data_IF_365353896374
#
_entry.id   IF_365353896374
#
_cell.length_a   1.000
_cell.length_b   1.000
_cell.length_c   1.000
_cell.angle_alpha   90.00
_cell.angle_beta   90.00
_cell.angle_gamma   90.00
#
_symmetry.space_group_name_H-M   'P 1'
#
loop_
_entity.id
_entity.type
_entity.pdbx_description
1 polymer ?
#
# COMPACT_ATOMS: atom_id res chain seq x y z
N UNK A 1 4.19 5.24 9.10
CA UNK A 1 3.78 4.21 10.30
C UNK A 1 3.80 2.98 10.44
N UNK A 2 4.14 2.27 11.93
CA UNK A 2 3.88 0.91 11.61
C UNK A 2 3.23 0.68 12.62
N UNK A 3 2.82 -0.41 13.41
CA UNK A 3 3.00 -1.40 14.43
C UNK A 3 1.77 -0.92 15.55
N UNK A 4 0.85 0.38 15.05
CA UNK A 4 -0.02 0.85 15.88
C UNK A 4 -0.97 -0.09 16.04
N UNK A 5 -1.71 0.34 17.00
CA UNK A 5 -2.94 -0.73 18.17
C UNK A 5 -4.28 -0.12 18.23
N UNK A 6 -4.25 1.49 18.42
CA UNK A 6 -5.36 1.77 19.51
C UNK A 6 -5.12 3.28 18.41
N UNK A 7 -4.89 3.12 17.19
CA UNK A 7 -5.14 4.73 16.37
C UNK A 7 -6.05 4.24 15.50
N UNK A 8 -7.85 5.07 15.37
CA UNK A 8 -8.74 4.23 14.37
C UNK A 8 -8.31 4.13 13.14
N UNK A 9 -7.21 5.56 12.49
CA UNK A 9 -7.30 5.44 11.29
C UNK A 9 -5.19 5.64 11.12
N UNK A 10 -4.70 4.69 10.99
CA UNK A 10 -3.24 4.96 11.25
C UNK A 10 -3.09 5.60 9.85
N UNK A 11 -3.78 5.77 8.52
CA UNK A 11 -3.10 6.83 7.06
C UNK A 11 -3.45 8.47 7.88
N UNK A 12 -4.02 8.76 8.72
CA UNK A 12 -4.35 9.72 9.06
C UNK A 12 -2.96 10.32 10.06
N UNK A 13 -2.44 9.27 11.04
CA UNK A 13 -1.04 9.49 11.72
C UNK A 13 -0.21 9.73 10.78
N UNK A 14 -0.05 9.02 9.73
CA UNK A 14 1.18 8.66 8.67
C UNK A 14 1.05 10.49 8.03
N UNK A 15 0.19 10.74 7.78
CA UNK A 15 0.07 12.31 6.89
C UNK A 15 0.17 13.29 8.24
N UNK A 16 -0.22 13.23 9.35
CA UNK A 16 0.51 14.19 10.75
C UNK A 16 1.87 14.06 10.80
N UNK A 17 2.41 12.83 10.72
CA UNK A 17 3.60 12.77 10.85
C UNK A 17 4.63 13.49 9.91
N UNK A 18 4.14 13.56 8.78
CA UNK A 18 4.54 13.97 7.22
C UNK A 18 4.33 15.52 7.31
N UNK A 19 3.57 16.43 7.80
CA UNK A 19 2.91 17.39 8.03
C UNK A 19 3.56 18.00 9.04
N UNK A 20 3.61 17.17 10.36
CA UNK A 20 4.16 17.92 11.64
C UNK A 20 4.75 17.36 12.54
N UNK A 21 6.19 16.86 12.13
CA UNK A 21 6.81 16.72 12.53
C UNK A 21 8.16 16.76 11.61
N UNK A 22 9.72 16.56 11.78
CA UNK A 22 10.59 16.57 10.79
C UNK A 22 10.85 14.95 10.73
N UNK A 23 10.35 14.07 10.66
CA UNK A 23 10.58 12.41 10.76
C UNK A 23 9.47 12.06 9.70
N UNK A 24 10.03 10.96 9.17
CA UNK A 24 9.09 10.05 8.10
C UNK A 24 8.36 8.89 8.19
N UNK A 25 9.27 8.38 9.45
CA UNK A 25 8.47 6.86 10.03
C UNK A 25 8.78 7.04 11.45
N UNK A 26 7.41 6.91 11.78
CA UNK A 26 7.72 6.46 13.58
C UNK A 26 6.94 5.02 14.05
N UNK A 27 6.94 4.44 14.60
CA UNK A 27 6.71 2.99 14.88
C UNK A 27 6.04 2.75 16.37
N UNK A 28 5.45 1.54 16.37
CA UNK A 28 4.82 1.19 17.64
C UNK A 28 4.30 2.21 18.99
N UNK A 29 4.99 2.09 19.94
CA UNK A 29 4.06 3.44 21.43
C UNK A 29 4.54 4.67 21.38
N UNK A 30 5.84 4.87 20.31
CA UNK A 30 6.16 6.43 19.94
C UNK A 30 5.06 6.83 19.15
N UNK A 31 4.63 5.97 18.14
CA UNK A 31 3.50 6.33 17.40
C UNK A 31 2.33 6.87 17.61
N UNK A 32 2.14 5.85 18.86
CA UNK A 32 0.83 6.38 19.35
C UNK A 32 0.58 7.57 20.32
N UNK A 33 2.00 7.61 20.68
CA UNK A 33 2.31 9.09 21.93
C UNK A 33 2.17 10.19 20.97
N UNK A 34 2.97 10.27 19.48
CA UNK A 34 2.45 11.78 18.45
C UNK A 34 1.14 11.86 18.32
N UNK A 35 0.67 10.28 18.13
CA UNK A 35 -1.09 10.09 17.80
C UNK A 35 -1.87 11.01 18.61
N UNK A 36 -1.68 10.77 20.06
CA UNK A 36 -2.25 11.36 21.22
C UNK A 36 -1.69 12.82 21.24
N UNK A 37 -0.96 13.07 21.09
CA UNK A 37 -0.55 14.76 21.17
C UNK A 37 -1.16 15.38 19.61
N UNK A 38 -0.93 14.84 18.38
CA UNK A 38 -1.85 15.35 17.80
C UNK A 38 -3.31 15.60 17.48
N UNK A 39 -3.76 14.84 18.44
CA UNK A 39 -5.29 14.67 18.76
C UNK A 39 -6.36 13.99 17.94
N UNK A 40 -5.38 13.27 17.40
CA UNK A 40 -6.41 11.77 16.59
C UNK A 40 -6.85 10.76 17.30
N UNK A 41 -8.43 10.35 16.83
CA UNK A 41 -9.14 9.53 17.74
C UNK A 41 -8.55 8.17 17.92
N UNK A 42 -8.56 7.91 19.00
CA UNK A 42 -7.88 6.86 19.52
C UNK A 42 -8.98 5.80 19.95
N UNK A 43 -8.89 4.49 19.78
CA UNK A 43 -9.84 3.46 19.98
C UNK A 43 -9.39 2.35 20.98
N UNK A 44 -10.46 1.99 21.65
CA UNK A 44 -9.97 0.64 21.57
C UNK A 44 -9.53 -0.66 21.01
N UNK A 45 -8.33 -1.29 21.28
CA UNK A 45 -8.04 -2.31 19.93
C UNK A 45 -9.64 -3.56 19.44
N UNK A 46 -10.15 -3.71 20.50
CA UNK A 46 -11.53 -4.09 19.82
C UNK A 46 -12.15 -4.00 18.76
N UNK A 47 -12.03 -2.44 18.60
CA UNK A 47 -12.90 -1.91 17.48
C UNK A 47 -12.24 -2.10 16.12
N UNK A 48 -11.15 -3.14 15.96
CA UNK A 48 -10.54 -3.62 14.95
C UNK A 48 -10.91 -4.85 14.58
N UNK A 49 -11.60 -5.64 16.03
CA UNK A 49 -12.18 -7.01 15.96
C UNK A 49 -13.36 -7.66 15.26
N UNK A 50 -12.67 -9.13 14.20
CA UNK A 50 -14.01 -9.53 13.61
C UNK A 50 -13.80 -10.81 13.98
N UNK A 51 -14.77 -11.33 15.03
CA UNK A 51 -15.08 -12.83 15.56
C UNK A 51 -15.19 -13.62 13.93
N UNK A 52 -16.09 -13.07 12.60
CA UNK A 52 -15.87 -13.15 11.30
C UNK A 52 -14.44 -14.17 10.84
N UNK A 53 -13.86 -12.24 10.74
CA UNK A 53 -12.04 -12.93 10.15
C UNK A 53 -11.69 -13.85 11.23
N UNK A 54 -11.60 -14.18 11.93
CA UNK A 54 -10.80 -14.90 13.18
C UNK A 54 -11.25 -16.23 13.18
N UNK A 55 -12.37 -16.15 13.13
CA UNK A 55 -13.01 -17.86 12.53
C UNK A 55 -12.33 -18.11 11.11
N UNK A 56 -12.36 -17.38 10.39
CA UNK A 56 -11.74 -17.84 9.03
C UNK A 56 -10.39 -17.69 8.97
N UNK A 57 -9.33 -17.01 9.77
CA UNK A 57 -8.27 -17.46 10.08
C UNK A 57 -7.99 -18.65 10.34
N UNK A 58 -8.60 -19.13 11.65
CA UNK A 58 -8.56 -20.41 12.02
C UNK A 58 -9.12 -21.51 11.20
N UNK A 59 -10.16 -21.60 10.44
CA UNK A 59 -10.25 -22.39 9.26
C UNK A 59 -9.32 -22.44 8.28
N UNK A 60 -8.94 -21.48 7.67
CA UNK A 60 -7.76 -21.56 6.44
C UNK A 60 -6.34 -21.12 6.84
N UNK A 61 -5.70 -21.94 7.96
CA UNK A 61 -4.24 -22.02 8.95
C UNK A 61 -3.43 -22.14 7.71
N UNK A 62 -3.69 -22.23 6.31
CA UNK A 62 -2.16 -22.14 5.26
C UNK A 62 -2.15 -20.95 4.19
N UNK A 63 -3.60 -20.31 4.15
CA UNK A 63 -3.50 -19.18 3.37
C UNK A 63 -3.41 -17.65 3.89
N UNK A 64 -2.38 -17.16 3.86
CA UNK A 64 -2.48 -15.44 4.12
C UNK A 64 -3.51 -14.73 3.84
N UNK A 65 -3.87 -14.22 4.63
CA UNK A 65 -5.14 -13.13 4.40
C UNK A 65 -3.99 -11.42 4.19
N UNK A 66 -4.02 -11.15 2.89
CA UNK A 66 -3.19 -9.90 2.65
C UNK A 66 -4.74 -8.90 2.92
N UNK A 67 -4.37 -7.75 4.01
CA UNK A 67 -5.34 -6.67 4.09
C UNK A 67 -4.76 -5.41 3.89
N UNK A 68 -4.52 -5.67 2.97
CA UNK A 68 -3.74 -4.36 2.55
C UNK A 68 -4.54 -3.59 1.63
N UNK A 69 -4.93 -1.91 2.01
CA UNK A 69 -5.56 -0.94 0.71
C UNK A 69 -5.01 -0.19 0.75
N UNK A 70 -4.76 0.40 -0.70
CA UNK A 70 -4.62 1.79 -0.98
C UNK A 70 -4.89 2.54 -2.06
N UNK A 71 -4.28 3.48 -2.10
CA UNK A 71 -5.11 4.66 -3.16
C UNK A 71 -3.42 5.43 -4.25
N UNK A 72 -3.65 5.98 -5.29
CA UNK A 72 -2.79 6.99 -5.73
C UNK A 72 -3.47 7.23 -6.78
N UNK A 73 -3.14 8.83 -6.55
CA UNK A 73 -3.53 9.81 -7.41
C UNK A 73 -3.09 11.08 -8.09
N UNK A 74 -3.18 11.56 -9.06
CA UNK A 74 -2.79 13.02 -9.00
C UNK A 74 -3.44 13.84 -9.59
N UNK A 75 -3.41 15.49 -9.09
CA UNK A 75 -4.11 16.31 -9.23
C UNK A 75 -4.42 17.07 -10.51
N UNK A 76 -5.28 17.92 -11.09
CA UNK A 76 -5.21 18.95 -11.73
C UNK A 76 -3.83 19.69 -11.62
N UNK A 77 -2.91 19.88 -10.89
CA UNK A 77 -1.91 20.63 -11.16
C UNK A 77 -0.29 19.63 -10.96
N UNK A 78 -0.77 18.21 -11.57
CA UNK A 78 -0.24 17.46 -11.97
C UNK A 78 1.03 16.69 -10.58
N UNK A 79 0.57 17.02 -9.26
CA UNK A 79 0.78 16.40 -8.24
C UNK A 79 0.67 14.84 -7.94
N UNK A 80 1.06 14.32 -7.87
CA UNK A 80 1.05 12.34 -7.43
C UNK A 80 1.45 12.60 -6.22
N UNK A 81 0.60 11.70 -6.04
CA UNK A 81 -0.12 11.21 -4.31
C UNK A 81 -0.04 9.71 -4.22
N UNK A 82 0.63 8.84 -3.22
CA UNK A 82 0.08 7.49 -3.02
C UNK A 82 -0.14 7.35 -1.41
N UNK A 83 -1.16 6.53 -1.13
CA UNK A 83 -0.93 5.92 0.16
C UNK A 83 -1.25 4.54 0.28
N UNK A 84 -0.87 3.48 1.33
CA UNK A 84 -1.03 2.41 1.42
C UNK A 84 -1.03 2.43 2.89
N UNK A 85 -2.12 1.26 3.59
CA UNK A 85 -2.90 0.81 4.88
C UNK A 85 -2.42 -0.18 4.82
N UNK A 86 -2.52 -1.29 5.88
CA UNK A 86 -2.25 -2.72 6.18
C UNK A 86 -2.43 -3.24 7.49
N UNK A 87 -3.59 -4.16 7.72
CA UNK A 87 -3.18 -4.55 8.86
C UNK A 87 -2.15 -5.82 9.07
N UNK A 88 -1.32 -5.83 8.04
CA UNK A 88 -0.33 -7.07 7.85
C UNK A 88 -1.25 -8.33 7.71
N UNK A 89 0.09 -9.11 7.59
CA UNK A 89 -0.73 -10.93 7.51
C UNK A 89 -1.42 -11.34 8.27
N UNK A 90 -1.97 -12.67 8.39
CA UNK A 90 -2.57 -13.27 9.75
C UNK A 90 -1.28 -13.82 10.46
N UNK A 91 -1.84 -14.26 11.56
CA UNK A 91 -0.31 -15.08 12.13
C UNK A 91 0.29 -14.39 12.24
N UNK A 92 0.81 -12.89 11.86
CA UNK A 92 2.44 -12.47 11.98
C UNK A 92 2.91 -12.52 13.68
N UNK A 93 4.15 -13.09 13.62
CA UNK A 93 4.80 -12.51 15.04
C UNK A 93 4.52 -10.73 15.39
N UNK A 94 4.04 -10.81 16.59
CA UNK A 94 4.09 -9.09 17.32
C UNK A 94 5.43 -8.06 16.73
N UNK A 95 5.18 -7.37 16.51
CA UNK A 95 6.07 -6.33 15.90
C UNK A 95 6.75 -6.66 14.07
N UNK A 96 6.28 -7.47 13.47
CA UNK A 96 6.60 -7.92 12.03
C UNK A 96 5.92 -6.33 11.71
N UNK A 97 7.03 -5.92 10.69
CA UNK A 97 6.56 -4.19 9.65
C UNK A 97 6.75 -5.19 8.29
N UNK A 98 5.74 -5.06 7.26
CA UNK A 98 5.50 -5.42 5.94
C UNK A 98 5.94 -4.45 5.34
N UNK A 99 5.60 -4.26 3.80
CA UNK A 99 5.99 -3.20 2.71
C UNK A 99 5.20 -1.83 3.24
N UNK A 100 4.08 -2.17 3.05
CA UNK A 100 3.05 -1.29 3.32
C UNK A 100 3.22 0.32 3.64
N UNK A 101 4.35 0.59 4.95
CA UNK A 101 4.89 2.00 5.52
C UNK A 101 5.99 2.21 5.51
N UNK A 102 6.74 1.21 4.31
CA UNK A 102 8.22 1.66 3.95
C UNK A 102 8.08 2.38 2.34
N UNK A 103 8.72 3.06 2.60
CA UNK A 103 8.68 4.22 0.95
C UNK A 103 9.61 3.43 0.37
N UNK A 104 9.18 3.14 -1.05
CA UNK A 104 9.84 2.43 -1.88
C UNK A 104 9.25 1.13 -2.39
N UNK A 105 9.01 0.55 -0.72
CA UNK A 105 8.61 -1.14 -1.24
C UNK A 105 6.73 -0.91 -1.55
N UNK A 106 6.02 -0.73 -0.45
CA UNK A 106 4.23 -0.61 -0.78
C UNK A 106 4.20 0.28 -1.15
N UNK A 107 4.77 1.72 -1.11
CA UNK A 107 4.06 2.99 -0.84
C UNK A 107 5.28 4.23 -1.79
N UNK A 108 4.88 4.39 -2.84
CA UNK A 108 6.13 5.45 -3.47
C UNK A 108 5.15 6.57 -4.34
N UNK A 109 6.07 7.95 -4.56
CA UNK A 109 5.11 8.90 -5.13
C UNK A 109 5.95 10.13 -5.73
N UNK A 110 6.10 10.32 -6.77
CA UNK A 110 7.17 10.81 -7.01
C UNK A 110 6.72 12.15 -8.36
N UNK A 111 6.36 13.12 -8.25
CA UNK A 111 5.88 13.93 -9.32
C UNK A 111 6.81 13.37 -10.73
N UNK A 112 6.13 14.28 -11.88
CA UNK A 112 6.51 14.07 -13.12
C UNK A 112 7.20 13.01 -13.54
N UNK A 113 6.89 11.25 -12.63
CA UNK A 113 7.21 10.47 -13.08
C UNK A 113 5.77 9.21 -12.57
N UNK A 114 6.12 8.80 -11.53
CA UNK A 114 4.84 8.00 -11.07
C UNK A 114 4.20 8.03 -9.57
N UNK A 115 2.73 7.26 -9.44
CA UNK A 115 2.85 7.15 -7.76
C UNK A 115 2.06 5.37 -7.82
N UNK A 116 2.70 4.65 -6.79
CA UNK A 116 2.67 3.57 -6.68
C UNK A 116 1.69 3.21 -5.35
N UNK A 117 0.91 2.13 -5.46
CA UNK A 117 0.99 1.42 -3.99
C UNK A 117 0.70 0.14 -4.36
N UNK A 118 1.72 -0.40 -3.94
CA UNK A 118 1.38 -2.31 -3.61
C UNK A 118 0.32 -2.70 -3.09
N UNK A 119 -0.05 -4.13 -3.29
CA UNK A 119 -0.31 -5.32 -1.98
C UNK A 119 0.25 -6.09 -1.96
N UNK A 120 0.62 -7.20 -1.29
CA UNK A 120 1.49 -8.84 -1.52
C UNK A 120 2.09 -9.01 -0.77
N UNK A 121 2.34 -9.89 -1.08
CA UNK A 121 4.06 -10.92 0.17
C UNK A 121 4.97 -9.73 1.07
N UNK A 122 4.88 -8.66 1.53
CA UNK A 122 5.30 -7.75 2.14
C UNK A 122 6.71 -7.75 2.07
N UNK A 123 7.50 -8.77 2.83
CA UNK A 123 8.86 -9.46 2.79
C UNK A 123 9.57 -9.04 1.22
N UNK A 124 8.76 -9.19 0.32
CA UNK A 124 9.39 -9.71 -0.77
C UNK A 124 9.28 -7.83 -1.79
N UNK A 125 8.02 -7.23 -1.54
CA UNK A 125 7.88 -5.79 -1.63
C UNK A 125 8.72 -5.10 -1.11
N UNK A 126 9.15 -5.55 0.01
CA UNK A 126 10.87 -4.82 0.64
C UNK A 126 11.74 -5.35 0.04
N UNK A 127 12.36 -6.64 -0.22
CA UNK A 127 13.81 -6.93 -0.79
C UNK A 127 13.82 -6.31 -2.08
N UNK A 128 12.64 -6.01 -2.90
CA UNK A 128 12.84 -5.95 -4.65
C UNK A 128 12.73 -4.05 -5.12
N UNK A 129 11.99 -3.51 -3.65
CA UNK A 129 11.71 -2.12 -3.80
C UNK A 129 10.60 -1.98 -4.66
N UNK A 130 9.77 -2.66 -4.60
CA UNK A 130 8.65 -2.89 -5.92
C UNK A 130 7.82 -1.44 -6.22
N UNK A 131 7.52 -1.10 -5.73
CA UNK A 131 6.90 0.63 -5.86
C UNK A 131 7.83 1.33 -6.58
N UNK A 132 9.23 1.58 -5.81
CA UNK A 132 10.49 2.09 -6.37
C UNK A 132 10.98 1.90 -7.84
N UNK A 133 10.51 0.66 -8.09
CA UNK A 133 11.34 -0.09 -9.60
C UNK A 133 10.72 0.22 -10.33
N UNK A 134 9.21 -0.06 -9.93
CA UNK A 134 7.93 -0.01 -10.92
C UNK A 134 8.45 1.20 -11.53
N UNK A 135 8.78 2.77 -11.15
CA UNK A 135 9.21 3.79 -11.15
C UNK A 135 10.24 3.92 -12.04
N UNK A 136 11.25 3.28 -11.61
CA UNK A 136 12.59 3.35 -11.94
C UNK A 136 12.56 2.79 -13.76
N UNK A 137 11.79 2.02 -13.86
CA UNK A 137 11.75 1.24 -14.77
C UNK A 137 11.09 2.34 -16.05
N UNK A 138 10.19 2.85 -15.30
CA UNK A 138 9.40 3.85 -16.34
C UNK A 138 10.59 4.77 -16.53
N UNK A 139 11.47 5.70 -15.99
CA UNK A 139 11.76 6.72 -15.98
C UNK A 139 13.34 6.19 -16.87
N UNK A 140 14.14 5.21 -16.60
CA UNK A 140 15.51 4.22 -17.03
C UNK A 140 15.29 3.96 -18.26
N UNK A 141 13.88 3.34 -18.58
CA UNK A 141 14.08 2.65 -19.35
C UNK A 141 12.79 3.21 -20.68
N UNK A 142 12.00 4.15 -20.41
CA UNK A 142 10.89 4.65 -21.06
C UNK A 142 9.57 3.95 -21.10
N UNK A 143 9.52 2.93 -20.05
CA UNK A 143 8.31 2.00 -20.18
C UNK A 143 7.38 2.80 -19.74
N UNK A 144 6.13 2.62 -20.45
CA UNK A 144 4.57 2.82 -19.73
C UNK A 144 4.82 2.37 -18.62
N UNK A 145 3.04 2.60 -17.60
CA UNK A 145 2.69 2.11 -16.13
C UNK A 145 2.45 0.65 -16.45
N UNK A 146 1.55 0.11 -17.66
CA UNK A 146 1.44 -1.10 -17.24
C UNK A 146 2.64 -1.85 -17.91
N UNK A 147 3.56 -1.81 -19.05
CA UNK A 147 4.65 -2.45 -18.90
C UNK A 147 5.56 -2.88 -17.94
N UNK A 148 6.04 -1.37 -17.53
CA UNK A 148 7.27 -1.78 -16.13
C UNK A 148 6.13 -2.28 -14.94
N UNK A 149 4.93 -2.21 -14.83
CA UNK A 149 4.09 -2.63 -13.62
C UNK A 149 4.44 -4.68 -13.93
N UNK A 150 3.65 -4.66 -15.53
CA UNK A 150 3.80 -6.13 -15.70
C UNK A 150 4.88 -7.08 -15.67
N UNK A 151 6.06 -6.19 -16.23
CA UNK A 151 7.43 -6.69 -15.83
C UNK A 151 7.60 -6.97 -14.66
N UNK A 152 7.68 -6.17 -13.46
CA UNK A 152 8.03 -6.66 -11.93
C UNK A 152 6.72 -7.78 -11.77
N UNK A 153 5.56 -7.27 -12.13
CA UNK A 153 4.63 -8.86 -11.43
C UNK A 153 5.30 -10.16 -12.12
N UNK A 154 5.72 -9.88 -13.35
CA UNK A 154 5.82 -11.21 -14.05
C UNK A 154 6.72 -12.00 -12.99
N UNK A 155 8.29 -10.65 -12.87
CA UNK A 155 9.62 -11.56 -12.30
C UNK A 155 8.92 -11.77 -10.90
N UNK A 156 7.87 -11.27 -10.34
CA UNK A 156 7.41 -12.06 -8.88
C UNK A 156 6.76 -13.30 -8.86
N UNK A 157 6.18 -13.32 -9.74
CA UNK A 157 5.08 -14.74 -10.75
C UNK A 157 6.33 -15.54 -11.08
N UNK A 158 7.19 -15.31 -11.79
CA UNK A 158 8.68 -16.85 -12.27
C UNK A 158 9.17 -17.03 -10.50
N UNK A 159 9.00 -16.02 -9.66
CA UNK A 159 9.52 -17.00 -8.39
C UNK A 159 8.50 -17.17 -7.14
N UNK A 160 7.16 -17.54 -7.64
CA UNK A 160 6.52 -18.12 -7.13
C UNK A 160 5.51 -16.70 -6.06
N UNK A 161 5.79 -15.66 -6.22
CA UNK A 161 5.63 -14.53 -5.53
C UNK A 161 4.34 -14.14 -5.76
N UNK A 162 2.86 -14.16 -4.65
CA UNK A 162 1.91 -13.13 -5.37
C UNK A 162 1.77 -11.87 -4.91
N UNK A 163 1.27 -10.71 -5.66
CA UNK A 163 0.88 -9.36 -5.12
C UNK A 163 0.30 -8.56 -6.64
N UNK A 164 0.22 -7.69 -6.32
CA UNK A 164 -0.39 -6.59 -7.46
C UNK A 164 -0.07 -5.32 -6.88
N UNK A 165 0.05 -4.27 -8.11
CA UNK A 165 0.18 -2.86 -8.26
C UNK A 165 -0.96 -2.00 -8.49
N UNK A 166 -1.61 -0.90 -7.91
CA UNK A 166 -2.11 -0.01 -8.92
C UNK A 166 -0.58 1.61 -8.70
N UNK A 167 -0.88 1.96 -10.21
CA UNK A 167 0.07 3.27 -10.91
C UNK A 167 -0.45 4.30 -11.40
N UNK A 168 -0.91 5.10 -11.31
CA UNK A 168 -0.90 6.34 -11.74
C UNK A 168 0.35 7.28 -12.68
N UNK A 169 0.83 7.08 -13.98
CA UNK A 169 2.05 8.08 -14.06
C UNK A 169 1.25 9.84 -14.29
N UNK A 170 2.72 10.44 -14.42
CA UNK A 170 2.41 11.64 -14.94
C UNK A 170 1.40 12.09 -15.78
N UNK A 171 0.82 11.34 -17.06
CA UNK A 171 0.04 11.72 -17.71
C UNK A 171 -1.45 11.85 -17.49
N UNK A 172 -1.55 10.72 -16.10
CA UNK A 172 -2.55 10.25 -15.23
C UNK A 172 -2.80 9.02 -16.12
N UNK A 173 -2.27 8.36 -16.70
CA UNK A 173 -2.42 6.93 -17.52
C UNK A 173 -2.35 5.85 -16.01
N UNK A 174 -3.78 5.30 -16.11
CA UNK A 174 -3.65 3.98 -14.71
C UNK A 174 -3.38 2.72 -14.89
N UNK A 175 -2.50 2.01 -14.08
CA UNK A 175 -2.34 0.79 -14.11
C UNK A 175 -2.54 0.17 -13.14
N UNK A 176 -3.49 -1.15 -13.33
CA UNK A 176 -3.80 -2.04 -12.24
C UNK A 176 -3.11 -4.09 -12.10
N UNK A 177 -2.11 -4.10 -12.50
CA UNK A 177 -1.45 -5.40 -12.84
C UNK A 177 -1.71 -6.02 -11.18
N UNK A 178 -1.81 -7.38 -11.15
CA UNK A 178 -1.81 -8.48 -10.25
C UNK A 178 -1.27 -10.23 -10.57
N UNK A 179 -1.57 -10.61 -10.31
CA UNK A 179 -0.76 -11.98 -10.41
C UNK A 179 -1.79 -12.74 -9.08
N UNK A 180 -2.08 -12.54 -8.37
CA UNK A 180 -2.95 -13.22 -7.28
C UNK A 180 -4.33 -13.66 -8.10
N UNK A 181 -5.51 -14.52 -7.17
CA UNK A 181 -6.52 -15.25 -7.40
C UNK A 181 -7.57 -14.05 -7.92
N UNK A 182 -7.48 -12.67 -7.30
CA UNK A 182 -8.00 -11.31 -7.46
C UNK A 182 -7.76 -10.38 -6.87
N UNK A 183 -7.79 -9.00 -7.19
CA UNK A 183 -7.71 -7.93 -6.48
C UNK A 183 -8.81 -6.87 -6.88
N UNK A 184 -9.44 -6.51 -5.89
CA UNK A 184 -10.23 -5.64 -5.75
C UNK A 184 -9.78 -4.34 -5.87
N UNK A 185 -10.17 -4.10 -7.03
CA UNK A 185 -9.45 -2.87 -7.69
C UNK A 185 -10.75 -1.56 -8.11
N UNK A 186 -10.59 -0.15 -8.29
CA UNK A 186 -11.32 0.89 -8.89
C UNK A 186 -10.17 2.34 -9.49
N UNK A 187 -10.32 2.31 -10.56
CA UNK A 187 -9.97 3.85 -11.37
C UNK A 187 -11.51 4.72 -11.56
N UNK A 188 -10.88 6.26 -11.46
CA UNK A 188 -12.00 7.13 -11.65
C UNK A 188 -10.96 7.74 -12.42
N UNK A 189 -11.63 9.01 -13.11
CA UNK A 189 -11.00 10.03 -13.90
C UNK A 189 -11.91 11.21 -14.03
N UNK A 190 -11.34 12.17 -14.71
CA UNK A 190 -12.36 13.84 -14.64
C UNK A 190 -12.91 13.60 -16.00
N UNK A 191 -12.49 12.64 -17.09
CA UNK A 191 -13.49 12.23 -18.48
C UNK A 191 -15.03 11.84 -18.02
N UNK A 192 -15.11 10.90 -16.84
CA UNK A 192 -15.80 10.27 -16.40
C UNK A 192 -16.03 8.82 -16.70
N UNK A 193 -14.39 8.02 -17.32
CA UNK A 193 -14.03 7.03 -17.01
C UNK A 193 -14.24 6.20 -15.44
N UNK A 194 -14.52 4.72 -15.25
CA UNK A 194 -14.54 4.75 -13.81
C UNK A 194 -14.38 3.16 -14.76
N UNK A 195 -13.93 2.42 -13.54
CA UNK A 195 -13.71 0.71 -13.61
C UNK A 195 -13.96 0.17 -12.11
N UNK A 196 -14.49 -0.48 -11.86
CA UNK A 196 -14.59 -1.42 -10.43
C UNK A 196 -14.54 -3.12 -10.93
N UNK A 197 -13.88 -3.78 -10.22
CA UNK A 197 -13.44 -5.20 -10.85
C UNK A 197 -12.79 -5.99 -9.85
N UNK A 198 -12.71 -6.97 -9.68
CA UNK A 198 -11.73 -7.75 -9.03
C UNK A 198 -11.09 -8.91 -9.39
N UNK A 199 -11.60 -8.97 -10.74
CA UNK A 199 -10.75 -9.94 -11.46
C UNK A 199 -10.43 -9.28 -12.74
#
# INVERSE_FOLDING_TARGET
MASVSTIKNPIKLARYVMEKTEHVLIVGQGAEKVAIKGGLEVVDPSYFYSKEKLDRVRRQKTKDELSTVGAVAIDKEGNISAATSTGGRSNKLPGRVGDSPIIGAGTWAQNNLCGVSGTGHGEYFMRFNVAREICVRMDYLGLTADQASNQVIDELSGMGIEGGVIVIDKEGNASMIFNTDGMARAYKNSKGDEIVTIY
#
